data_IF_609831822505
#
_entry.id   IF_609831822505
#
_cell.length_a   1.000
_cell.length_b   1.000
_cell.length_c   1.000
_cell.angle_alpha   90.00
_cell.angle_beta   90.00
_cell.angle_gamma   90.00
#
_symmetry.space_group_name_H-M   'P 1'
#
loop_
_entity.id
_entity.type
_entity.pdbx_description
1 polymer ?
#
# COMPACT_ATOMS: atom_id res chain seq x y z
N UNK A 1 8.84 4.11 -17.52
CA UNK A 1 9.14 2.88 -16.65
C UNK A 1 10.06 3.02 -16.49
N UNK A 2 11.16 3.88 -15.46
CA UNK A 2 11.85 3.77 -15.11
C UNK A 2 11.79 2.83 -13.45
N UNK A 3 10.38 3.07 -12.68
CA UNK A 3 10.21 2.73 -11.21
C UNK A 3 10.70 1.13 -11.44
N UNK A 4 10.14 0.15 -11.70
CA UNK A 4 9.90 -0.99 -12.11
C UNK A 4 11.32 -1.69 -11.77
N UNK A 5 12.20 -0.77 -12.41
CA UNK A 5 13.98 -1.15 -12.16
C UNK A 5 14.49 -1.22 -11.24
N UNK A 6 14.15 0.09 -10.19
CA UNK A 6 14.50 -0.04 -9.13
C UNK A 6 14.23 -0.81 -8.13
N UNK A 7 15.67 -1.26 -7.46
CA UNK A 7 15.73 -2.35 -6.11
C UNK A 7 14.83 -2.16 -5.04
N UNK A 8 14.85 -1.40 -4.60
CA UNK A 8 13.79 -0.37 -4.08
C UNK A 8 12.53 -0.62 -4.15
N UNK A 9 12.05 -0.67 -5.21
CA UNK A 9 10.40 -1.05 -5.64
C UNK A 9 10.33 -2.65 -4.88
N UNK A 10 11.14 -3.63 -5.58
CA UNK A 10 10.71 -4.98 -5.22
C UNK A 10 10.92 -5.43 -3.85
N UNK A 11 11.91 -4.51 -3.02
CA UNK A 11 12.49 -4.73 -1.69
C UNK A 11 11.58 -4.41 -0.90
N UNK A 12 10.35 -3.28 -1.36
CA UNK A 12 9.40 -3.08 -0.76
C UNK A 12 7.86 -3.79 -1.08
N UNK A 13 7.55 -4.50 -2.06
CA UNK A 13 6.77 -5.73 -2.40
C UNK A 13 7.10 -6.51 -1.72
N UNK A 14 8.34 -7.38 -1.82
CA UNK A 14 8.25 -8.00 -0.82
C UNK A 14 8.85 -8.09 0.64
N UNK A 15 9.08 -7.17 1.24
CA UNK A 15 8.67 -6.58 2.66
C UNK A 15 6.87 -7.30 3.18
N UNK A 16 6.24 -6.35 2.27
CA UNK A 16 5.12 -5.78 2.17
C UNK A 16 4.64 -7.17 2.11
N UNK A 17 4.70 -8.22 0.78
CA UNK A 17 4.11 -9.59 0.87
C UNK A 17 4.13 -10.58 2.20
N UNK A 18 5.64 -10.66 2.70
CA UNK A 18 6.10 -11.00 4.10
C UNK A 18 5.04 -10.91 5.02
N UNK A 19 5.03 -9.18 5.41
CA UNK A 19 4.18 -9.02 6.36
C UNK A 19 2.58 -9.56 6.11
N UNK A 20 2.09 -9.43 4.91
CA UNK A 20 0.63 -9.42 4.65
C UNK A 20 0.34 -11.31 5.08
N UNK A 21 1.57 -12.32 4.77
CA UNK A 21 2.06 -13.77 4.91
C UNK A 21 1.83 -13.68 6.44
N UNK A 22 2.50 -13.01 7.27
CA UNK A 22 2.77 -12.86 8.96
C UNK A 22 1.16 -12.94 8.98
N UNK A 23 0.64 -11.46 9.06
CA UNK A 23 -0.65 -11.29 9.36
C UNK A 23 -1.98 -12.37 8.86
N UNK A 24 -1.61 -12.88 7.57
CA UNK A 24 -3.10 -13.80 7.59
C UNK A 24 -2.65 -14.88 8.03
N UNK A 25 -1.49 -15.15 9.01
CA UNK A 25 -1.47 -16.93 9.49
C UNK A 25 -1.92 -16.30 10.90
N UNK A 26 -2.25 -15.25 11.26
CA UNK A 26 -2.05 -15.03 12.73
C UNK A 26 -3.75 -15.66 13.51
N UNK A 27 -4.50 -15.31 12.45
CA UNK A 27 -6.08 -16.47 12.39
C UNK A 27 -5.62 -17.62 12.61
N UNK A 28 -4.83 -18.15 11.59
CA UNK A 28 -4.97 -19.47 11.97
C UNK A 28 -4.33 -20.06 13.47
N UNK A 29 -3.25 -19.24 13.93
CA UNK A 29 -2.81 -19.39 15.33
C UNK A 29 -3.99 -19.45 16.20
N UNK A 30 -4.75 -18.09 16.14
CA UNK A 30 -6.00 -18.00 17.24
C UNK A 30 -6.90 -19.07 17.04
N UNK A 31 -7.45 -19.46 16.08
CA UNK A 31 -8.67 -20.88 16.38
C UNK A 31 -7.25 -21.92 16.46
N UNK A 32 -6.09 -22.50 16.43
CA UNK A 32 -5.63 -23.45 17.15
C UNK A 32 -5.48 -23.08 18.71
N UNK A 33 -5.78 -21.97 19.36
CA UNK A 33 -5.41 -21.85 20.66
C UNK A 33 -6.90 -22.06 21.09
N UNK A 34 -7.69 -21.76 20.12
CA UNK A 34 -9.23 -21.80 20.67
C UNK A 34 -9.56 -23.23 20.55
N UNK A 35 -9.53 -24.23 19.79
CA UNK A 35 -9.25 -25.38 19.66
C UNK A 35 -8.25 -25.95 21.38
N UNK A 36 -7.23 -25.88 21.16
CA UNK A 36 -6.55 -26.19 22.27
C UNK A 36 -7.41 -25.61 23.26
N UNK A 37 -8.01 -24.70 23.70
CA UNK A 37 -8.96 -24.44 24.99
C UNK A 37 -10.02 -24.78 24.81
N UNK A 38 -10.52 -25.47 23.98
CA UNK A 38 -12.03 -26.72 23.95
C UNK A 38 -11.50 -27.33 24.47
N UNK A 39 -10.09 -28.20 24.15
CA UNK A 39 -9.67 -29.72 24.51
C UNK A 39 -8.97 -28.95 25.66
N UNK A 40 -8.98 -28.41 26.70
CA UNK A 40 -8.75 -28.44 27.71
C UNK A 40 -7.00 -28.24 28.10
N UNK A 41 -6.22 -28.35 26.70
CA UNK A 41 -4.62 -28.86 26.72
C UNK A 41 -4.24 -27.72 27.40
N UNK A 42 -3.94 -27.32 28.77
CA UNK A 42 -2.74 -25.95 29.39
C UNK A 42 -1.54 -26.14 28.57
N UNK A 43 -0.87 -27.00 27.98
CA UNK A 43 0.32 -27.06 27.64
C UNK A 43 0.57 -26.17 26.20
N UNK A 44 -0.30 -27.55 25.82
CA UNK A 44 -0.58 -26.36 24.34
C UNK A 44 -1.15 -25.23 23.35
N UNK A 45 -1.88 -24.71 24.65
CA UNK A 45 -2.57 -22.99 25.13
C UNK A 45 -0.90 -22.55 25.70
N UNK A 46 -0.16 -22.82 26.30
CA UNK A 46 1.33 -21.67 26.76
C UNK A 46 1.83 -21.97 25.73
N UNK A 47 2.10 -22.70 24.59
CA UNK A 47 3.11 -22.51 23.37
C UNK A 47 2.67 -22.31 22.45
N UNK A 48 1.29 -22.48 22.21
CA UNK A 48 0.61 -21.64 20.73
C UNK A 48 0.44 -19.88 21.64
N UNK A 49 0.42 -19.84 22.45
CA UNK A 49 0.42 -18.19 23.37
C UNK A 49 1.48 -17.55 22.83
N UNK A 50 3.03 -18.59 23.25
CA UNK A 50 4.20 -17.66 23.43
C UNK A 50 4.36 -17.62 21.73
N UNK A 51 4.27 -18.63 20.62
CA UNK A 51 4.01 -18.69 19.42
C UNK A 51 3.39 -17.20 18.88
N UNK A 52 2.43 -17.16 19.11
CA UNK A 52 1.23 -15.63 19.40
C UNK A 52 1.52 -14.17 19.21
N UNK A 53 2.52 -14.20 20.89
CA UNK A 53 3.60 -13.10 21.12
C UNK A 53 4.37 -13.03 19.74
N UNK A 54 5.40 -13.68 19.76
CA UNK A 54 6.42 -13.75 18.59
C UNK A 54 5.75 -13.28 17.32
N UNK A 55 4.93 -14.15 16.90
CA UNK A 55 4.48 -13.64 15.02
C UNK A 55 3.46 -12.29 15.41
N UNK A 56 3.33 -11.71 16.12
CA UNK A 56 2.79 -10.58 16.75
C UNK A 56 4.35 -9.49 16.77
N UNK A 57 5.50 -10.01 17.38
CA UNK A 57 6.36 -9.14 17.43
C UNK A 57 7.01 -9.21 16.00
N UNK A 58 7.11 -10.01 15.33
CA UNK A 58 7.71 -10.16 13.75
C UNK A 58 7.05 -9.28 12.45
N UNK A 59 5.59 -9.36 13.03
CA UNK A 59 4.67 -8.63 12.45
C UNK A 59 4.71 -7.01 12.57
N UNK A 60 5.08 -6.60 13.83
CA UNK A 60 5.63 -5.03 14.41
C UNK A 60 6.77 -5.00 13.28
N UNK A 61 7.88 -5.59 13.48
CA UNK A 61 8.96 -5.86 13.10
C UNK A 61 8.89 -4.93 11.30
N UNK A 62 8.44 -6.18 10.57
CA UNK A 62 8.27 -6.45 9.60
C UNK A 62 7.15 -5.00 8.99
N UNK A 63 6.35 -4.44 9.49
CA UNK A 63 5.56 -3.18 9.38
C UNK A 63 6.62 -1.85 9.27
N UNK A 64 7.59 -2.00 10.45
CA UNK A 64 8.42 -0.96 10.73
C UNK A 64 9.29 -0.99 9.12
N UNK A 65 9.19 -2.11 8.83
CA UNK A 65 10.42 -2.02 8.06
C UNK A 65 9.85 -1.85 6.88
N UNK A 66 8.67 -2.56 6.12
CA UNK A 66 7.93 -1.77 4.94
C UNK A 66 7.66 -0.58 4.88
N UNK A 67 7.65 0.29 5.99
CA UNK A 67 6.69 1.54 5.79
C UNK A 67 8.32 2.72 5.21
N UNK A 68 9.53 2.21 6.22
CA UNK A 68 10.83 2.70 6.23
C UNK A 68 11.28 2.52 4.65
N UNK A 69 10.93 1.11 4.04
CA UNK A 69 11.12 1.09 2.40
C UNK A 69 10.28 1.92 1.37
N UNK A 70 9.19 2.12 1.89
CA UNK A 70 8.25 2.18 1.05
C UNK A 70 8.58 3.77 1.11
N UNK A 71 8.77 4.71 2.37
CA UNK A 71 9.67 6.17 2.68
C UNK A 71 10.35 6.19 1.79
N UNK A 72 11.51 5.85 1.90
CA UNK A 72 12.78 5.72 0.79
C UNK A 72 12.70 5.17 -0.24
N UNK A 73 11.99 4.61 -0.61
CA UNK A 73 11.06 4.75 -2.04
C UNK A 73 10.71 5.84 -2.91
N UNK A 74 9.16 6.52 -1.98
CA UNK A 74 9.02 7.91 -2.43
C UNK A 74 9.98 8.87 -2.66
N UNK A 75 10.65 9.14 -1.29
CA UNK A 75 11.43 10.31 -1.44
C UNK A 75 12.81 10.03 -2.73
N UNK A 76 13.24 8.79 -3.18
CA UNK A 76 14.08 8.50 -4.02
C UNK A 76 12.90 9.14 -5.50
N UNK A 77 12.37 8.77 -5.59
CA UNK A 77 10.97 8.84 -6.73
C UNK A 77 10.94 10.77 -6.90
N UNK A 78 10.91 11.47 -5.75
CA UNK A 78 10.41 12.68 -5.26
C UNK A 78 11.74 12.94 -5.92
N UNK A 79 12.92 12.97 -5.56
CA UNK A 79 14.63 13.45 -5.78
C UNK A 79 14.55 13.38 -7.49
N UNK A 80 14.06 12.44 -7.91
CA UNK A 80 14.33 11.99 -9.23
C UNK A 80 13.33 12.65 -10.12
N UNK A 81 12.18 13.35 -9.97
CA UNK A 81 11.46 14.04 -10.45
C UNK A 81 11.97 15.19 -10.27
N UNK A 82 12.61 15.99 -9.23
CA UNK A 82 13.15 17.16 -9.34
C UNK A 82 14.05 17.16 -10.28
N UNK A 83 15.14 16.69 -10.37
CA UNK A 83 16.39 16.10 -10.98
C UNK A 83 15.82 16.09 -12.74
N UNK A 84 15.01 15.62 -12.92
CA UNK A 84 14.34 15.37 -14.25
C UNK A 84 13.79 17.21 -14.30
N UNK A 85 13.14 17.37 -13.83
CA UNK A 85 12.53 18.63 -13.82
C UNK A 85 13.54 20.13 -14.25
N UNK A 86 14.66 20.07 -13.26
CA UNK A 86 15.45 20.73 -13.30
C UNK A 86 16.37 20.67 -14.42
N UNK A 87 16.48 19.41 -14.97
CA UNK A 87 17.41 18.64 -16.33
C UNK A 87 16.82 19.32 -17.12
N UNK A 88 15.41 18.95 -17.37
CA UNK A 88 14.61 19.60 -18.58
C UNK A 88 14.61 20.96 -18.99
N UNK A 89 14.22 21.29 -17.08
CA UNK A 89 14.32 23.49 -17.57
C UNK A 89 15.80 23.89 -18.02
N UNK A 90 16.52 23.42 -17.98
CA UNK A 90 17.90 23.83 -18.26
C UNK A 90 18.02 23.72 -19.73
N UNK A 91 17.61 22.66 -19.89
CA UNK A 91 17.82 22.32 -21.31
C UNK A 91 16.35 23.02 -22.49
N UNK A 92 15.48 23.92 -21.30
CA UNK A 92 15.06 24.80 -22.85
C UNK A 92 15.78 26.03 -23.13
N UNK A 93 15.42 26.14 -24.37
CA UNK A 93 15.86 27.05 -25.28
C UNK A 93 15.63 28.35 -24.48
N UNK A 94 16.26 29.76 -24.79
CA UNK A 94 15.75 31.30 -23.86
C UNK A 94 14.42 31.73 -24.55
N UNK A 95 13.96 31.53 -25.36
CA UNK A 95 12.66 31.90 -25.99
C UNK A 95 11.70 30.50 -25.81
N UNK A 96 11.75 29.46 -25.22
CA UNK A 96 10.72 28.75 -24.79
C UNK A 96 10.85 28.74 -22.71
N UNK A 97 11.73 29.02 -22.38
CA UNK A 97 11.70 29.94 -21.20
C UNK A 97 10.81 30.74 -20.43
N UNK A 98 10.88 32.01 -21.64
CA UNK A 98 9.95 33.28 -21.73
C UNK A 98 8.76 33.32 -21.79
N UNK A 99 8.24 32.20 -22.25
CA UNK A 99 6.55 31.69 -22.60
C UNK A 99 6.09 31.23 -21.50
N UNK A 100 6.62 30.83 -20.09
CA UNK A 100 6.18 30.28 -18.77
C UNK A 100 6.58 30.77 -18.12
N UNK A 101 5.58 31.76 -17.06
CA UNK A 101 6.00 32.76 -15.58
C UNK A 101 7.40 31.83 -14.46
N UNK A 102 7.69 31.91 -14.16
CA UNK A 102 9.15 31.21 -13.48
C UNK A 102 7.99 30.90 -12.29
N UNK A 103 7.09 31.28 -11.68
CA UNK A 103 6.39 30.94 -10.71
C UNK A 103 5.67 29.39 -10.97
N UNK A 104 6.06 29.06 -12.47
CA UNK A 104 5.09 27.72 -12.77
C UNK A 104 6.14 27.10 -12.56
N UNK A 105 7.31 27.27 -12.95
CA UNK A 105 8.62 25.82 -12.48
C UNK A 105 8.84 26.25 -11.03
N UNK A 106 8.99 27.16 -10.46
CA UNK A 106 9.17 26.98 -8.94
C UNK A 106 8.08 25.92 -8.50
N UNK A 107 6.75 25.91 -8.46
CA UNK A 107 5.40 25.18 -8.20
C UNK A 107 5.82 24.18 -8.58
N UNK A 108 6.04 24.17 -9.63
CA UNK A 108 6.15 21.81 -10.43
C UNK A 108 7.30 21.37 -9.54
N UNK A 109 8.37 22.46 -8.86
CA UNK A 109 9.80 21.49 -8.41
C UNK A 109 9.39 21.56 -6.52
N UNK A 110 8.39 22.36 -6.38
CA UNK A 110 8.65 22.41 -4.93
C UNK A 110 7.18 21.72 -4.52
N UNK A 111 6.11 21.94 -5.13
CA UNK A 111 4.49 20.87 -4.65
C UNK A 111 3.88 19.78 -6.11
N UNK A 112 4.09 19.72 -6.95
CA UNK A 112 3.99 18.95 -7.81
C UNK A 112 4.78 17.72 -7.99
N UNK A 113 6.26 17.52 -7.75
CA UNK A 113 6.74 17.04 -7.74
C UNK A 113 6.98 16.02 -6.24
N UNK A 114 6.42 16.49 -5.16
CA UNK A 114 6.13 15.87 -4.01
C UNK A 114 4.58 15.59 -4.39
N UNK A 115 3.73 16.07 -4.82
CA UNK A 115 2.46 15.71 -4.54
C UNK A 115 2.18 14.33 -5.61
N UNK A 116 3.28 14.45 -6.74
CA UNK A 116 3.09 13.06 -7.40
C UNK A 116 3.37 12.00 -6.45
N UNK A 117 4.86 12.09 -6.17
CA UNK A 117 5.36 10.84 -4.86
C UNK A 117 4.54 10.59 -3.94
N UNK A 118 3.42 11.38 -3.34
CA UNK A 118 2.53 10.95 -2.24
C UNK A 118 1.37 10.52 -2.83
N UNK A 119 1.05 11.16 -3.75
CA UNK A 119 -0.52 10.96 -4.51
C UNK A 119 -0.14 9.54 -5.17
N UNK A 120 0.31 9.50 -5.58
CA UNK A 120 0.76 8.25 -6.63
C UNK A 120 1.64 7.11 -6.59
N UNK A 121 3.13 7.33 -5.96
CA UNK A 121 3.86 5.87 -5.57
C UNK A 121 3.40 5.16 -4.78
N UNK A 122 3.10 5.97 -3.45
CA UNK A 122 3.13 5.62 -2.09
C UNK A 122 1.56 4.63 -1.98
N UNK A 123 0.57 4.93 -2.73
CA UNK A 123 -0.90 4.70 -3.01
C UNK A 123 -0.64 3.07 -3.59
N UNK A 124 0.14 2.95 -4.76
CA UNK A 124 0.06 2.21 -5.48
C UNK A 124 1.23 0.95 -4.20
N UNK A 125 1.96 1.68 -4.07
CA UNK A 125 2.36 0.24 -3.18
C UNK A 125 1.96 -0.55 -2.17
N UNK A 126 1.02 0.40 -1.33
CA UNK A 126 -0.46 -0.24 -0.24
C UNK A 126 -1.69 -0.88 -1.24
N UNK A 127 -1.71 -0.29 -2.41
CA UNK A 127 -2.75 -0.87 -3.18
C UNK A 127 -2.21 -2.28 -3.59
N UNK A 128 -1.15 -2.57 -3.85
CA UNK A 128 -0.56 -4.04 -3.93
C UNK A 128 -0.57 -4.90 -2.92
N UNK A 129 -0.30 -4.06 -1.70
CA UNK A 129 -0.09 -5.18 -0.39
C UNK A 129 -1.19 -5.59 0.05
N UNK A 130 -2.24 -4.41 -0.24
CA UNK A 130 -4.02 -4.67 -0.13
C UNK A 130 -4.64 -5.87 -0.72
N UNK A 131 -4.25 -6.10 -2.15
CA UNK A 131 -4.30 -7.42 -2.85
C UNK A 131 -3.91 -8.51 -2.71
N UNK A 132 -2.44 -8.69 -1.97
CA UNK A 132 -1.98 -9.42 -1.64
C UNK A 132 -2.56 -10.28 -0.59
N UNK A 133 -2.47 -9.10 0.50
CA UNK A 133 -3.22 -9.03 1.87
C UNK A 133 -4.35 -9.97 1.65
N UNK A 134 -5.37 -9.48 0.50
CA UNK A 134 -6.89 -10.06 0.29
C UNK A 134 -6.36 -11.52 -0.10
N UNK A 135 -5.86 -11.83 -1.15
CA UNK A 135 -5.57 -12.91 -1.22
C UNK A 135 -4.70 -13.84 -0.30
N UNK A 136 -4.31 -13.48 0.66
CA UNK A 136 -3.52 -14.77 1.55
C UNK A 136 -4.41 -14.76 2.78
N UNK A 137 -5.59 -13.82 2.96
CA UNK A 137 -6.34 -13.75 3.71
C UNK A 137 -7.59 -15.21 3.31
N UNK A 138 -7.94 -14.84 2.04
CA UNK A 138 -8.50 -15.71 1.75
C UNK A 138 -8.32 -17.30 1.13
N UNK A 139 -6.91 -17.70 0.95
CA UNK A 139 -5.80 -18.30 1.46
C UNK A 139 -5.95 -19.17 2.94
N UNK A 140 -5.75 -18.33 3.97
CA UNK A 140 -6.23 -18.61 5.19
C UNK A 140 -7.08 -18.88 5.63
N UNK A 141 -8.55 -18.52 5.32
CA UNK A 141 -9.61 -19.07 5.89
C UNK A 141 -10.34 -20.41 4.75
N UNK A 142 -9.70 -20.11 3.30
CA UNK A 142 -9.74 -21.80 3.25
C UNK A 142 -9.86 -23.06 3.88
N UNK A 143 -8.30 -22.53 5.15
CA UNK A 143 -8.18 -23.67 6.00
C UNK A 143 -8.96 -23.47 7.23
N UNK A 144 -9.43 -22.74 7.67
CA UNK A 144 -10.39 -22.13 9.04
C UNK A 144 -11.80 -22.93 8.56
N UNK A 145 -12.27 -22.11 7.68
CA UNK A 145 -13.75 -22.39 7.22
C UNK A 145 -14.54 -21.50 5.84
N UNK A 146 -14.96 -22.31 5.02
CA UNK A 146 -14.89 -21.88 3.70
C UNK A 146 -16.41 -21.18 3.45
N UNK A 147 -16.92 -20.83 4.73
CA UNK A 147 -18.43 -19.82 4.84
C UNK A 147 -17.60 -18.73 5.11
N UNK A 148 -16.83 -18.48 5.94
CA UNK A 148 -16.21 -17.47 6.47
C UNK A 148 -15.38 -16.38 4.86
N UNK A 149 -14.77 -17.63 4.39
CA UNK A 149 -13.88 -17.08 3.35
C UNK A 149 -14.67 -16.50 2.20
N UNK A 150 -16.32 -17.25 1.91
CA UNK A 150 -17.26 -16.69 0.96
C UNK A 150 -17.93 -15.13 1.19
N UNK A 151 -18.00 -15.13 2.66
CA UNK A 151 -18.52 -13.48 3.11
C UNK A 151 -17.60 -12.58 3.10
N UNK A 152 -16.38 -13.19 3.79
CA UNK A 152 -15.10 -11.96 3.21
C UNK A 152 -14.64 -11.74 2.11
N UNK A 153 -14.91 -12.67 0.74
CA UNK A 153 -14.81 -12.47 -0.64
C UNK A 153 -16.03 -11.16 -0.71
N UNK A 154 -17.29 -11.78 -0.75
CA UNK A 154 -18.16 -10.96 -0.71
C UNK A 154 -18.05 -9.19 -0.02
N UNK A 155 -18.01 -9.31 1.03
CA UNK A 155 -17.74 -8.54 1.94
C UNK A 155 -16.35 -6.92 1.18
N UNK A 156 -15.81 -7.76 0.60
CA UNK A 156 -14.47 -6.92 0.43
C UNK A 156 -14.95 -6.38 -1.10
N UNK A 157 -15.84 -6.64 -2.11
CA UNK A 157 -16.46 -6.06 -3.00
C UNK A 157 -16.83 -4.81 -2.96
N UNK A 158 -17.71 -4.52 -1.39
CA UNK A 158 -18.38 -3.26 -1.22
C UNK A 158 -17.33 -1.84 -1.19
N UNK A 159 -16.24 -2.25 -0.90
CA UNK A 159 -15.02 -1.45 -0.89
C UNK A 159 -14.58 -0.87 -1.61
N UNK A 160 -14.31 -2.15 -2.82
CA UNK A 160 -13.70 -1.52 -4.31
C UNK A 160 -14.91 -1.36 -5.37
N UNK A 161 -16.20 -1.33 -5.05
CA UNK A 161 -16.90 -0.80 -6.19
C UNK A 161 -17.83 0.85 -5.55
N UNK A 162 -17.67 0.95 -4.14
CA UNK A 162 -18.20 2.10 -3.59
C UNK A 162 -17.21 3.05 -4.24
N UNK A 163 -16.34 3.41 -3.70
CA UNK A 163 -14.75 4.41 -4.42
C UNK A 163 -15.48 5.03 -5.94
N UNK A 164 -15.46 4.01 -6.85
CA UNK A 164 -15.61 3.80 -8.49
C UNK A 164 -17.30 4.88 -8.57
N UNK A 165 -18.50 4.11 -7.82
CA UNK A 165 -19.68 4.24 -8.14
C UNK A 165 -19.46 6.18 -7.44
N UNK A 166 -18.79 6.88 -6.35
CA UNK A 166 -18.77 8.23 -5.76
C UNK A 166 -17.90 8.62 -6.66
N UNK A 167 -16.80 8.53 -7.10
CA UNK A 167 -15.54 9.66 -7.63
C UNK A 167 -16.16 9.49 -9.07
N UNK A 168 -17.09 9.21 -9.79
CA UNK A 168 -17.48 9.29 -10.86
C UNK A 168 -18.64 10.14 -10.75
N UNK A 169 -19.86 10.44 -9.56
CA UNK A 169 -20.88 10.94 -9.38
C UNK A 169 -19.92 12.81 -8.87
N UNK A 170 -18.73 12.62 -7.98
CA UNK A 170 -18.10 13.65 -7.49
C UNK A 170 -17.33 14.32 -9.17
N UNK A 171 -16.77 13.71 -9.71
CA UNK A 171 -16.39 14.30 -10.97
C UNK A 171 -17.41 14.89 -12.19
N UNK A 172 -18.41 14.02 -11.91
CA UNK A 172 -19.78 14.75 -12.61
C UNK A 172 -19.96 16.20 -12.34
N UNK A 173 -20.31 16.16 -11.04
CA UNK A 173 -20.40 17.18 -10.06
C UNK A 173 -19.42 18.36 -10.46
N UNK A 174 -17.94 18.00 -10.26
CA UNK A 174 -17.40 18.92 -10.45
C UNK A 174 -17.20 19.64 -12.02
N UNK A 175 -17.01 18.81 -12.71
CA UNK A 175 -17.84 19.36 -14.19
C UNK A 175 -18.74 20.41 -14.45
N UNK A 176 -19.86 20.06 -13.72
CA UNK A 176 -21.25 21.21 -13.50
C UNK A 176 -20.47 22.45 -12.96
N UNK A 177 -20.25 22.51 -11.85
CA UNK A 177 -19.46 23.32 -11.18
C UNK A 177 -18.68 24.37 -11.95
N UNK A 178 -17.46 23.68 -12.84
CA UNK A 178 -16.52 24.62 -13.72
C UNK A 178 -16.89 25.33 -14.49
N UNK A 179 -17.74 24.46 -14.89
CA UNK A 179 -18.61 25.23 -16.32
C UNK A 179 -19.95 25.80 -16.15
N UNK A 180 -20.29 26.23 -14.79
CA UNK A 180 -21.30 27.06 -14.62
C UNK A 180 -20.66 28.91 -14.13
#
# INVERSE_FOLDING_TARGET
MAVLKEPTFWVAIVTSLFTQFCTALLPVITQQILDAAVAKDLHRIFWLAGGYLLGFLVIIVSEFFDQSVSSIFAAKQELRLKNDLAEQTLAKGEDSFRLDPVSRYQNAYTNEAARISDDLFYPILMFVAGIFGLVFNVLALQFLDPVLMVIVIVSSIIPIVFPFTFSRAIDTAKQHFLNA
#
